data_IF_467598268053
#
_entry.id   IF_467598268053
#
_cell.length_a   1.000
_cell.length_b   1.000
_cell.length_c   1.000
_cell.angle_alpha   90.00
_cell.angle_beta   90.00
_cell.angle_gamma   90.00
#
_symmetry.space_group_name_H-M   'P 1'
#
loop_
_entity.id
_entity.type
_entity.pdbx_description
1 polymer ?
#
# COMPACT_ATOMS: atom_id res chain seq x y z
N UNK A 1 -39.76 6.58 44.46
CA UNK A 1 -39.76 5.88 45.55
C UNK A 1 -40.13 4.67 46.07
N UNK A 2 -39.89 4.11 47.28
CA UNK A 2 -40.06 2.83 47.84
C UNK A 2 -40.15 1.51 47.26
N UNK A 3 -39.24 0.47 47.46
CA UNK A 3 -38.50 -0.20 48.74
C UNK A 3 -39.50 -0.64 49.47
N UNK A 4 -38.93 -1.87 49.60
CA UNK A 4 -39.17 -2.71 51.18
C UNK A 4 -40.50 -3.44 51.50
N UNK A 5 -41.24 -4.63 51.20
CA UNK A 5 -40.70 -5.53 52.56
C UNK A 5 -40.67 -7.10 51.83
N UNK A 6 -40.61 -7.94 52.95
CA UNK A 6 -40.22 -9.15 53.36
C UNK A 6 -40.95 -9.96 54.16
N UNK A 7 -41.22 -11.13 54.17
CA UNK A 7 -41.83 -12.14 55.45
C UNK A 7 -40.61 -13.89 55.39
N UNK A 8 -39.86 -13.61 55.66
CA UNK A 8 -40.21 -15.61 57.02
C UNK A 8 -39.78 -16.52 56.53
N UNK A 9 -38.76 -16.93 56.58
CA UNK A 9 -38.52 -18.27 58.19
C UNK A 9 -39.76 -19.23 58.32
N UNK A 10 -38.48 -20.17 59.05
CA UNK A 10 -37.54 -20.92 59.88
C UNK A 10 -37.03 -22.07 59.08
N UNK A 11 -36.31 -23.23 59.86
CA UNK A 11 -35.25 -23.13 60.29
C UNK A 11 -34.54 -24.41 59.92
N UNK A 12 -33.29 -24.81 60.42
CA UNK A 12 -32.61 -24.18 62.04
C UNK A 12 -31.43 -25.00 62.07
N UNK A 13 -30.05 -24.78 62.92
CA UNK A 13 -28.87 -24.84 63.90
C UNK A 13 -29.37 -25.77 64.91
N UNK A 14 -28.18 -26.17 65.76
CA UNK A 14 -26.76 -26.50 65.80
C UNK A 14 -26.10 -27.64 65.82
N UNK A 15 -24.67 -27.45 66.12
CA UNK A 15 -23.97 -27.94 66.89
C UNK A 15 -22.40 -27.78 66.85
N UNK A 16 -21.64 -27.33 67.90
CA UNK A 16 -20.21 -27.15 67.55
C UNK A 16 -19.07 -28.26 68.11
N UNK A 17 -18.01 -28.39 67.61
CA UNK A 17 -16.76 -28.95 68.74
C UNK A 17 -15.99 -29.13 67.21
N UNK A 18 -14.62 -28.98 66.97
CA UNK A 18 -13.51 -27.97 68.27
C UNK A 18 -12.23 -28.88 68.89
N UNK A 19 -11.32 -28.66 68.12
CA UNK A 19 -10.00 -28.26 68.54
C UNK A 19 -8.63 -28.06 67.34
N UNK A 20 -7.63 -27.57 68.21
CA UNK A 20 -6.76 -26.86 67.33
C UNK A 20 -5.44 -27.22 67.82
N UNK A 21 -4.38 -27.77 66.87
CA UNK A 21 -3.01 -28.03 67.15
C UNK A 21 -2.06 -27.81 66.37
N UNK A 22 -0.73 -27.59 66.79
CA UNK A 22 0.34 -27.09 65.58
C UNK A 22 1.37 -27.22 66.91
N UNK A 23 2.68 -27.62 66.29
CA UNK A 23 3.18 -28.41 65.05
C UNK A 23 3.91 -29.17 64.79
N UNK A 24 4.47 -29.50 63.41
CA UNK A 24 5.63 -29.82 63.37
C UNK A 24 6.00 -30.14 61.43
N UNK A 25 7.43 -30.15 61.64
CA UNK A 25 7.89 -29.84 60.13
C UNK A 25 8.20 -31.43 59.79
N UNK A 26 7.86 -31.77 57.94
CA UNK A 26 8.73 -31.98 57.12
C UNK A 26 8.61 -31.79 55.41
N UNK A 27 9.26 -31.79 54.71
CA UNK A 27 9.63 -31.74 53.41
C UNK A 27 8.62 -32.11 52.51
N UNK A 28 8.49 -31.41 51.48
CA UNK A 28 8.31 -31.76 50.23
C UNK A 28 7.29 -32.95 49.60
N UNK A 29 6.51 -32.34 48.28
CA UNK A 29 6.93 -32.44 47.09
C UNK A 29 6.61 -31.07 46.13
N UNK A 30 7.16 -31.15 45.17
CA UNK A 30 6.37 -29.74 44.50
C UNK A 30 5.45 -30.15 43.25
N UNK A 31 4.87 -28.91 43.37
CA UNK A 31 3.29 -29.53 42.59
C UNK A 31 3.25 -28.36 42.27
N UNK A 32 3.69 -27.27 41.03
CA UNK A 32 3.13 -25.81 40.50
C UNK A 32 2.88 -25.79 38.97
N UNK A 33 2.20 -26.76 38.48
CA UNK A 33 2.57 -26.59 36.79
C UNK A 33 1.68 -24.91 36.57
N UNK A 34 2.85 -24.08 36.24
CA UNK A 34 2.63 -22.91 35.85
C UNK A 34 2.58 -22.82 34.11
N UNK A 35 1.36 -22.98 33.43
CA UNK A 35 1.71 -22.93 32.06
C UNK A 35 1.60 -21.82 31.18
N UNK A 36 2.75 -21.04 31.88
CA UNK A 36 3.28 -19.62 30.99
C UNK A 36 4.21 -19.34 31.36
N UNK A 37 4.76 -19.00 30.35
CA UNK A 37 6.48 -18.51 30.18
C UNK A 37 6.76 -17.44 30.39
N UNK A 38 7.26 -17.33 31.27
CA UNK A 38 7.64 -15.98 32.22
C UNK A 38 8.81 -15.80 31.35
N UNK A 39 9.32 -14.80 30.37
CA UNK A 39 10.31 -14.22 29.93
C UNK A 39 11.28 -13.00 30.29
N UNK A 40 12.14 -13.31 31.08
CA UNK A 40 12.67 -12.11 32.31
C UNK A 40 13.27 -11.18 31.25
N UNK A 41 13.36 -10.56 30.29
CA UNK A 41 14.15 -9.62 29.76
C UNK A 41 14.13 -8.13 30.37
N UNK A 42 14.84 -7.82 31.68
CA UNK A 42 14.67 -6.90 31.97
C UNK A 42 16.00 -6.25 31.24
N UNK A 43 15.02 -5.03 30.16
CA UNK A 43 16.51 -4.35 29.69
C UNK A 43 15.47 -3.76 28.15
N UNK A 44 15.92 -1.82 28.17
CA UNK A 44 15.94 -1.05 26.85
C UNK A 44 14.14 -0.94 26.43
N UNK A 45 13.40 -0.17 27.47
CA UNK A 45 12.13 -0.09 27.00
C UNK A 45 12.64 1.26 25.91
N UNK A 46 13.45 2.21 25.36
CA UNK A 46 13.61 2.81 24.15
C UNK A 46 13.66 2.18 22.73
N UNK A 47 13.40 1.05 22.64
CA UNK A 47 12.90 0.39 21.27
C UNK A 47 11.83 0.09 20.69
N UNK A 48 10.95 0.36 21.45
CA UNK A 48 8.98 -0.59 20.99
C UNK A 48 8.81 0.29 19.70
N UNK A 49 9.54 1.33 19.28
CA UNK A 49 9.45 1.80 17.60
C UNK A 49 9.39 0.63 16.87
N UNK A 50 10.23 0.19 17.32
CA UNK A 50 10.49 -1.09 15.90
C UNK A 50 11.03 -2.12 16.31
N UNK A 51 9.83 -3.07 17.16
CA UNK A 51 8.82 -3.92 17.18
C UNK A 51 8.68 -4.88 16.11
N UNK A 52 9.46 -4.83 14.87
CA UNK A 52 8.88 -6.21 13.95
C UNK A 52 7.97 -7.20 14.90
N UNK A 53 6.93 -7.60 14.60
CA UNK A 53 5.90 -8.90 15.28
C UNK A 53 6.47 -9.59 14.30
N UNK A 54 7.69 -10.44 15.08
CA UNK A 54 7.97 -11.78 14.47
C UNK A 54 6.77 -13.12 14.29
N UNK A 55 5.54 -12.43 13.41
CA UNK A 55 4.56 -13.27 13.14
C UNK A 55 4.63 -13.88 11.71
N UNK A 56 5.90 -14.46 11.88
CA UNK A 56 6.58 -15.71 10.41
C UNK A 56 7.59 -16.39 10.18
N UNK A 57 8.49 -16.34 11.88
CA UNK A 57 9.56 -17.17 11.86
C UNK A 57 9.13 -18.62 11.21
N UNK A 58 9.21 -19.32 10.15
CA UNK A 58 8.96 -20.58 9.68
C UNK A 58 10.85 -20.69 10.47
N UNK A 59 11.60 -21.62 11.31
CA UNK A 59 12.30 -21.82 11.51
C UNK A 59 13.64 -22.23 10.74
N UNK A 60 14.01 -21.75 9.39
CA UNK A 60 15.09 -22.19 8.36
C UNK A 60 15.80 -21.37 8.22
N UNK A 61 16.80 -21.40 8.83
CA UNK A 61 18.28 -20.48 8.58
C UNK A 61 18.32 -20.80 6.90
N UNK A 62 18.52 -19.96 5.91
CA UNK A 62 19.11 -19.35 4.73
C UNK A 62 17.86 -18.96 3.84
N UNK A 63 18.53 -18.28 2.91
CA UNK A 63 17.93 -17.82 1.66
C UNK A 63 17.81 -18.77 0.71
N UNK A 64 16.90 -19.44 0.08
CA UNK A 64 16.72 -20.86 -1.00
C UNK A 64 15.87 -19.88 -2.13
N UNK A 65 17.19 -19.53 -2.85
CA UNK A 65 16.20 -18.14 -4.47
C UNK A 65 15.08 -19.25 -4.93
N UNK A 66 15.48 -20.59 -5.69
CA UNK A 66 14.60 -21.25 -5.94
C UNK A 66 12.79 -21.51 -5.28
N UNK A 67 13.23 -21.34 -3.94
CA UNK A 67 11.92 -21.97 -2.60
C UNK A 67 11.03 -20.58 -2.72
N UNK A 68 11.85 -19.02 -2.70
CA UNK A 68 11.74 -17.84 -2.83
C UNK A 68 10.73 -17.80 -4.54
N UNK A 69 11.54 -17.96 -5.26
CA UNK A 69 10.72 -17.59 -6.40
C UNK A 69 9.43 -18.79 -7.11
N UNK A 70 9.39 -20.05 -6.49
CA UNK A 70 8.41 -20.99 -6.51
C UNK A 70 7.30 -20.32 -5.60
N UNK A 71 7.74 -19.18 -4.59
CA UNK A 71 6.75 -19.05 -3.94
C UNK A 71 5.82 -17.67 -4.55
N UNK A 72 6.66 -16.81 -5.14
CA UNK A 72 6.53 -15.68 -6.00
C UNK A 72 5.59 -16.21 -6.66
N UNK A 73 5.98 -17.23 -7.73
CA UNK A 73 5.28 -17.81 -8.91
C UNK A 73 3.66 -18.51 -8.65
N UNK A 74 3.29 -18.13 -7.20
CA UNK A 74 2.49 -19.59 -6.73
C UNK A 74 1.74 -18.94 -5.91
N UNK A 75 1.77 -17.60 -4.86
CA UNK A 75 1.09 -17.21 -3.82
C UNK A 75 0.54 -15.77 -3.95
N UNK A 76 -0.06 -15.37 -5.39
CA UNK A 76 -0.70 -14.01 -4.88
C UNK A 76 -2.61 -14.41 -5.93
N UNK A 77 -2.54 -14.55 -7.00
CA UNK A 77 -3.69 -14.90 -7.48
C UNK A 77 -3.59 -15.82 -8.72
N UNK A 78 -4.39 -16.13 -8.75
CA UNK A 78 -4.66 -16.62 -10.62
C UNK A 78 -4.69 -16.20 -11.63
N UNK A 79 -4.52 -14.58 -11.79
CA UNK A 79 -3.91 -13.77 -12.92
C UNK A 79 -2.60 -13.43 -12.72
N UNK A 80 -1.72 -13.57 -11.62
CA UNK A 80 -0.40 -12.93 -11.34
C UNK A 80 0.27 -14.36 -11.94
N UNK A 81 -0.43 -15.19 -11.63
CA UNK A 81 0.23 -16.99 -12.17
C UNK A 81 0.27 -16.92 -13.32
N UNK A 82 -0.60 -16.54 -14.30
CA UNK A 82 -0.49 -16.35 -15.63
C UNK A 82 0.35 -14.96 -15.94
N UNK A 83 0.19 -13.98 -15.47
CA UNK A 83 1.12 -13.11 -15.55
C UNK A 83 2.67 -13.56 -15.83
N UNK A 84 2.62 -14.55 -15.25
CA UNK A 84 4.61 -15.04 -14.85
C UNK A 84 4.48 -15.97 -16.44
N UNK A 85 3.69 -15.96 -17.41
CA UNK A 85 3.80 -16.31 -18.37
C UNK A 85 4.61 -15.50 -19.38
N UNK A 86 4.79 -14.19 -19.48
CA UNK A 86 5.26 -12.91 -19.46
C UNK A 86 7.02 -12.97 -19.52
N UNK A 87 7.46 -13.95 -18.40
CA UNK A 87 8.93 -13.93 -17.92
C UNK A 87 9.77 -13.91 -19.44
N UNK A 88 10.09 -14.86 -20.46
CA UNK A 88 10.32 -15.09 -21.42
C UNK A 88 10.82 -13.91 -22.15
N UNK A 89 10.00 -12.84 -21.85
CA UNK A 89 10.07 -11.34 -23.06
C UNK A 89 10.50 -10.62 -22.21
N UNK A 90 10.94 -11.19 -20.89
CA UNK A 90 12.52 -10.21 -20.21
C UNK A 90 13.77 -9.88 -20.70
N UNK A 91 14.29 -11.42 -20.99
CA UNK A 91 15.24 -11.97 -21.65
C UNK A 91 15.35 -11.70 -23.37
N UNK A 92 14.07 -11.66 -23.89
CA UNK A 92 13.71 -11.30 -25.10
C UNK A 92 14.15 -10.08 -25.52
N UNK A 93 13.66 -8.76 -24.76
CA UNK A 93 13.52 -7.55 -24.63
C UNK A 93 15.19 -6.97 -24.97
N UNK A 94 15.79 -7.87 -23.56
CA UNK A 94 17.53 -7.83 -23.66
C UNK A 94 17.99 -7.77 -24.68
N UNK A 95 18.01 -9.21 -25.68
CA UNK A 95 18.43 -9.97 -26.81
C UNK A 95 18.37 -9.12 -27.73
N UNK A 96 16.83 -8.58 -28.18
CA UNK A 96 16.64 -7.86 -29.59
C UNK A 96 17.49 -6.69 -29.31
N UNK A 97 16.98 -6.13 -28.18
CA UNK A 97 17.92 -4.56 -28.10
C UNK A 97 19.41 -4.57 -28.41
N UNK A 98 19.97 -5.54 -27.85
CA UNK A 98 21.54 -5.76 -28.84
C UNK A 98 21.98 -6.56 -30.18
N UNK A 99 21.03 -6.64 -30.11
CA UNK A 99 20.83 -7.78 -31.93
C UNK A 99 20.78 -7.23 -32.75
N UNK A 100 19.43 -6.20 -32.59
CA UNK A 100 18.95 -5.52 -34.07
C UNK A 100 18.38 -4.30 -33.24
N UNK A 101 19.02 -3.34 -33.17
CA UNK A 101 18.94 -2.00 -32.71
C UNK A 101 17.55 -1.32 -33.71
N UNK A 102 17.81 -1.54 -34.53
CA UNK A 102 17.23 -0.94 -35.94
C UNK A 102 15.27 -1.05 -35.70
N UNK A 103 14.93 -2.10 -35.02
CA UNK A 103 13.59 -2.28 -34.77
C UNK A 103 12.85 -1.70 -33.45
N UNK A 104 12.99 0.00 -33.43
CA UNK A 104 12.55 0.65 -32.36
C UNK A 104 11.54 -0.02 -31.91
N UNK A 105 10.42 0.08 -32.55
CA UNK A 105 8.95 -0.73 -32.36
C UNK A 105 8.75 -1.84 -31.82
N UNK A 106 9.49 -2.80 -31.84
CA UNK A 106 9.73 -4.20 -31.47
C UNK A 106 10.17 -4.35 -30.18
N UNK A 107 11.31 -3.18 -30.16
CA UNK A 107 11.97 -2.80 -28.52
C UNK A 107 11.13 -2.41 -27.74
N UNK A 108 10.66 -1.26 -27.97
CA UNK A 108 9.61 -0.86 -26.89
C UNK A 108 8.34 -1.56 -26.67
N UNK A 109 7.96 -2.70 -28.07
CA UNK A 109 6.69 -3.34 -27.26
C UNK A 109 6.72 -4.01 -26.78
N UNK A 110 8.06 -4.88 -26.83
CA UNK A 110 8.92 -5.63 -25.72
C UNK A 110 9.20 -5.50 -24.77
N UNK A 111 9.88 -4.70 -24.00
CA UNK A 111 9.75 -3.96 -22.76
C UNK A 111 8.83 -3.42 -22.34
N UNK A 112 7.62 -3.38 -22.83
CA UNK A 112 6.27 -2.54 -22.44
C UNK A 112 5.66 -4.33 -21.64
N UNK A 113 5.96 -5.17 -22.87
CA UNK A 113 5.26 -6.65 -22.11
C UNK A 113 6.27 -6.88 -21.09
N UNK A 114 7.34 -6.80 -20.99
CA UNK A 114 8.17 -7.20 -19.95
C UNK A 114 8.29 -6.67 -18.55
N UNK A 115 7.38 -5.50 -18.52
CA UNK A 115 7.44 -4.34 -17.41
C UNK A 115 6.08 -4.91 -16.69
N UNK A 116 4.97 -5.82 -17.15
CA UNK A 116 3.72 -6.37 -16.24
C UNK A 116 4.19 -7.34 -15.39
N UNK A 117 5.32 -8.36 -15.98
CA UNK A 117 5.26 -9.49 -14.87
C UNK A 117 6.55 -8.84 -14.00
N UNK A 118 7.17 -8.16 -13.92
CA UNK A 118 8.08 -7.07 -13.42
C UNK A 118 7.45 -6.50 -12.13
N UNK A 119 6.48 -5.46 -12.45
CA UNK A 119 5.41 -5.01 -11.68
C UNK A 119 4.53 -5.94 -10.56
N UNK A 120 4.56 -7.03 -11.43
CA UNK A 120 3.69 -8.06 -10.70
C UNK A 120 3.88 -8.52 -9.39
N UNK A 121 5.30 -9.27 -9.91
CA UNK A 121 6.81 -9.11 -8.96
C UNK A 121 6.70 -8.00 -7.70
N UNK A 122 6.81 -6.92 -8.31
CA UNK A 122 7.55 -6.01 -7.33
C UNK A 122 6.29 -5.62 -6.33
N UNK A 123 4.78 -5.59 -6.79
CA UNK A 123 4.04 -5.27 -5.95
C UNK A 123 3.56 -6.75 -4.77
N UNK A 124 3.98 -7.78 -5.56
CA UNK A 124 3.86 -9.08 -4.42
C UNK A 124 5.29 -8.82 -2.91
N UNK A 125 6.59 -8.30 -3.55
CA UNK A 125 8.04 -7.93 -2.77
C UNK A 125 7.24 -6.92 -1.79
N UNK A 126 6.48 -5.99 -2.46
CA UNK A 126 5.88 -4.52 -1.63
C UNK A 126 5.20 -5.16 -0.36
N UNK A 127 4.34 -5.88 -0.64
CA UNK A 127 3.14 -6.52 0.35
C UNK A 127 4.16 -6.79 1.40
N UNK A 128 4.85 -8.09 0.87
CA UNK A 128 5.05 -8.98 2.04
C UNK A 128 6.33 -8.40 2.93
N UNK A 129 7.31 -6.78 2.17
CA UNK A 129 7.92 -6.17 3.12
C UNK A 129 6.72 -5.31 4.09
N UNK A 130 5.67 -4.81 3.55
CA UNK A 130 4.91 -4.06 4.14
C UNK A 130 4.39 -5.05 5.59
N UNK A 131 4.07 -6.45 5.48
CA UNK A 131 3.76 -7.02 6.64
C UNK A 131 4.92 -7.18 7.44
N UNK A 132 6.27 -6.62 7.26
CA UNK A 132 7.26 -6.84 8.25
C UNK A 132 7.41 -5.32 8.51
N UNK A 133 6.60 -4.34 8.60
CA UNK A 133 6.91 -3.04 9.41
C UNK A 133 5.93 -2.63 10.10
N UNK A 134 5.68 -1.63 10.69
CA UNK A 134 5.03 -0.95 11.54
C UNK A 134 4.17 -0.31 10.82
N UNK A 135 2.65 -0.61 11.21
CA UNK A 135 1.32 -0.75 10.41
C UNK A 135 1.47 0.65 9.67
N UNK A 136 1.91 1.91 10.08
CA UNK A 136 2.09 3.01 9.15
C UNK A 136 2.75 3.26 7.98
N UNK A 137 4.16 2.61 8.11
CA UNK A 137 5.39 3.04 7.97
C UNK A 137 5.22 1.50 6.43
N UNK A 138 4.47 0.36 7.01
CA UNK A 138 3.98 -0.47 6.42
C UNK A 138 3.06 0.15 5.23
N UNK A 139 2.40 0.70 5.78
CA UNK A 139 1.46 1.16 4.06
C UNK A 139 2.32 2.06 3.43
N UNK A 140 2.83 3.35 3.79
CA UNK A 140 3.16 4.21 3.06
C UNK A 140 4.82 3.76 2.06
N UNK A 141 5.08 2.70 2.69
CA UNK A 141 6.20 1.82 1.78
C UNK A 141 5.57 1.12 1.10
N UNK A 142 4.36 0.56 0.87
CA UNK A 142 3.69 -0.33 0.11
C UNK A 142 2.73 0.53 -0.72
N UNK A 143 2.35 1.82 -0.46
CA UNK A 143 1.70 2.71 -1.86
C UNK A 143 3.02 3.06 -2.05
N UNK A 144 4.46 3.34 -1.83
CA UNK A 144 5.53 4.10 -2.53
C UNK A 144 5.84 3.10 -3.45
N UNK A 145 5.77 1.84 -2.91
CA UNK A 145 6.06 0.33 -4.07
C UNK A 145 5.32 0.50 -5.26
N UNK A 146 4.00 0.53 -4.86
CA UNK A 146 2.96 0.39 -5.85
C UNK A 146 3.22 1.39 -6.50
N UNK A 147 3.75 2.53 -6.72
CA UNK A 147 3.78 3.89 -7.74
C UNK A 147 5.38 4.04 -7.97
N UNK A 148 5.98 3.27 -7.22
CA UNK A 148 7.71 3.27 -7.93
C UNK A 148 7.81 2.95 -9.43
N UNK A 149 7.40 2.33 -9.82
CA UNK A 149 6.98 2.22 -11.39
C UNK A 149 7.11 3.10 -12.51
N UNK A 150 6.01 3.95 -11.82
CA UNK A 150 5.71 5.00 -12.51
C UNK A 150 6.58 6.21 -12.28
N UNK A 151 7.22 6.37 -10.89
CA UNK A 151 8.24 7.41 -10.64
C UNK A 151 9.55 7.29 -11.43
N UNK A 152 10.27 5.89 -11.71
CA UNK A 152 10.93 5.79 -12.16
C UNK A 152 10.87 5.82 -13.87
N UNK A 153 9.61 5.84 -14.02
CA UNK A 153 9.59 6.19 -15.66
C UNK A 153 9.47 7.64 -16.00
N UNK A 154 8.57 8.47 -15.47
CA UNK A 154 8.66 10.13 -15.36
C UNK A 154 10.12 10.57 -14.73
N UNK A 155 11.12 9.69 -13.80
CA UNK A 155 12.64 10.26 -13.51
C UNK A 155 13.53 9.95 -15.08
N UNK A 156 13.11 9.00 -15.52
CA UNK A 156 13.80 8.53 -16.52
C UNK A 156 13.52 9.65 -17.88
N UNK A 157 11.94 9.74 -18.04
CA UNK A 157 11.55 10.68 -19.42
C UNK A 157 12.17 12.27 -18.93
N UNK A 158 12.05 12.47 -18.01
CA UNK A 158 12.57 14.05 -17.34
C UNK A 158 14.19 13.95 -17.04
N UNK A 159 14.68 12.73 -16.78
CA UNK A 159 16.52 12.86 -17.02
C UNK A 159 16.42 12.71 -18.69
N UNK A 160 15.82 12.52 -19.42
CA UNK A 160 15.99 12.51 -21.19
C UNK A 160 15.70 13.51 -21.77
N UNK A 161 14.84 14.39 -21.01
CA UNK A 161 14.05 15.48 -21.49
C UNK A 161 15.28 16.92 -21.96
N UNK A 162 15.55 17.62 -22.89
CA UNK A 162 16.58 18.23 -22.95
C UNK A 162 17.89 17.32 -23.76
N UNK A 163 17.99 16.20 -23.67
CA UNK A 163 19.05 15.46 -23.83
C UNK A 163 18.95 15.25 -25.39
N UNK A 164 17.79 14.23 -25.99
CA UNK A 164 17.01 14.95 -27.35
C UNK A 164 16.96 15.84 -28.32
N UNK A 165 17.59 16.60 -29.02
CA UNK A 165 17.21 17.63 -29.76
C UNK A 165 16.31 17.76 -29.84
N UNK A 166 15.05 18.70 -29.86
CA UNK A 166 13.94 18.54 -30.24
C UNK A 166 12.50 17.87 -29.80
N UNK A 167 12.60 17.26 -28.82
CA UNK A 167 11.93 16.45 -28.26
C UNK A 167 11.27 16.84 -26.71
N UNK A 168 10.33 17.62 -26.65
CA UNK A 168 9.44 17.92 -25.46
C UNK A 168 9.02 16.77 -24.52
N UNK A 169 9.32 15.79 -23.84
CA UNK A 169 8.73 14.64 -22.97
C UNK A 169 7.76 15.26 -21.94
N UNK A 170 7.33 16.31 -21.56
CA UNK A 170 6.68 16.86 -20.44
C UNK A 170 5.41 16.38 -21.24
N UNK A 171 4.94 16.60 -22.27
CA UNK A 171 3.51 16.35 -22.31
C UNK A 171 2.96 14.75 -22.07
N UNK A 172 4.11 13.97 -22.34
CA UNK A 172 4.15 12.28 -22.37
C UNK A 172 3.64 12.14 -20.87
N UNK A 173 4.74 12.51 -19.88
CA UNK A 173 4.61 12.61 -18.44
C UNK A 173 3.37 13.40 -18.07
N UNK A 174 2.60 14.04 -18.58
CA UNK A 174 1.16 14.58 -17.76
C UNK A 174 0.49 13.62 -18.48
N UNK A 175 -0.02 13.07 -20.00
CA UNK A 175 -0.34 12.37 -20.32
C UNK A 175 -0.31 11.02 -19.57
N UNK A 176 0.45 10.39 -19.12
CA UNK A 176 0.77 9.41 -18.34
C UNK A 176 0.07 9.15 -16.81
N UNK A 177 0.07 10.25 -16.42
CA UNK A 177 -0.01 10.49 -14.90
C UNK A 177 -1.56 10.09 -15.05
N UNK A 178 -2.38 11.78 -16.27
CA UNK A 178 -3.82 11.37 -16.50
C UNK A 178 -4.71 10.22 -16.66
N UNK A 179 -3.48 9.08 -17.49
CA UNK A 179 -3.36 8.18 -17.54
C UNK A 179 -3.68 6.92 -16.66
N UNK A 180 -3.10 7.14 -15.63
CA UNK A 180 -2.95 6.04 -14.49
C UNK A 180 -3.81 6.24 -13.48
N UNK A 181 -4.62 7.93 -13.71
CA UNK A 181 -5.73 8.06 -12.44
C UNK A 181 -6.97 7.74 -13.87
N UNK A 182 -7.00 7.57 -14.66
CA UNK A 182 -8.30 7.36 -15.40
C UNK A 182 -8.47 5.73 -15.25
N UNK A 183 -6.99 4.73 -15.69
CA UNK A 183 -7.19 3.59 -15.69
C UNK A 183 -7.76 3.01 -14.28
N UNK A 184 -6.94 3.24 -12.89
CA UNK A 184 -7.55 3.30 -11.75
C UNK A 184 -8.84 3.30 -11.59
N UNK A 185 -9.87 4.75 -11.75
CA UNK A 185 -11.03 5.02 -11.48
C UNK A 185 -11.64 4.39 -12.51
N UNK A 186 -11.68 4.53 -14.00
CA UNK A 186 -12.69 4.01 -14.77
C UNK A 186 -12.24 2.36 -15.33
N UNK A 187 -11.08 2.15 -15.66
CA UNK A 187 -10.64 0.71 -16.14
C UNK A 187 -10.59 -0.12 -14.97
N UNK A 188 -9.84 0.19 -13.65
CA UNK A 188 -9.47 -0.97 -12.74
C UNK A 188 -11.32 -0.89 -11.85
N UNK A 189 -11.89 -0.05 -11.70
CA UNK A 189 -13.40 -0.15 -11.00
C UNK A 189 -14.11 -0.74 -12.08
N UNK A 190 -14.30 -0.20 -13.40
CA UNK A 190 -15.02 -0.87 -13.97
C UNK A 190 -14.92 -2.31 -14.00
N UNK A 191 -13.46 -3.31 -14.48
CA UNK A 191 -13.19 -3.90 -14.16
C UNK A 191 -13.66 -5.12 -13.14
N UNK A 192 -13.82 -3.96 -11.83
CA UNK A 192 -14.17 -5.04 -10.64
C UNK A 192 -15.67 -5.26 -10.38
N UNK A 193 -16.53 -4.10 -11.38
CA UNK A 193 -17.79 -4.33 -11.40
C UNK A 193 -18.22 -4.69 -12.48
N UNK A 194 -17.70 -5.61 -13.68
CA UNK A 194 -18.20 -5.88 -14.72
C UNK A 194 -17.91 -7.49 -14.05
N UNK A 195 -16.53 -7.74 -13.32
CA UNK A 195 -16.02 -9.66 -13.05
C UNK A 195 -16.91 -9.52 -11.78
N UNK A 196 -17.33 -8.81 -10.73
CA UNK A 196 -18.04 -9.36 -9.86
C UNK A 196 -19.77 -8.95 -10.24
N UNK A 197 -20.05 -8.21 -11.32
CA UNK A 197 -21.54 -8.64 -11.63
C UNK A 197 -21.75 -9.59 -12.21
N UNK A 198 -20.63 -10.32 -13.06
CA UNK A 198 -21.34 -11.41 -13.64
C UNK A 198 -22.07 -12.58 -13.01
N UNK A 199 -21.82 -12.30 -11.66
CA UNK A 199 -22.03 -13.41 -10.39
C UNK A 199 -22.90 -12.89 -9.71
N UNK A 200 -23.20 -11.87 -9.53
CA UNK A 200 -23.90 -11.15 -8.26
C UNK A 200 -25.03 -9.94 -9.04
N UNK A 201 -26.19 -10.10 -8.92
CA UNK A 201 -27.20 -8.79 -9.23
C UNK A 201 -26.46 -7.68 -8.34
N UNK A 202 -25.66 -7.51 -7.16
CA UNK A 202 -26.03 -5.85 -6.34
C UNK A 202 -24.60 -6.50 -5.93
N UNK A 203 -23.72 -5.64 -5.70
CA UNK A 203 -22.48 -5.50 -4.42
C UNK A 203 -23.05 -4.38 -3.56
N UNK A 204 -22.64 -4.85 -2.14
CA UNK A 204 -22.99 -4.37 -1.65
C UNK A 204 -21.20 -3.89 -0.57
N UNK A 205 -20.89 -2.36 -1.06
CA UNK A 205 -19.67 -1.92 0.07
C UNK A 205 -19.79 -0.97 1.02
N UNK A 206 -19.08 -1.11 1.67
CA UNK A 206 -19.23 -0.39 2.94
C UNK A 206 -19.28 1.03 3.25
N UNK A 207 -20.74 1.82 3.48
CA UNK A 207 -20.83 3.17 3.31
C UNK A 207 -20.02 4.45 3.40
N UNK A 208 -19.35 4.28 4.69
CA UNK A 208 -18.01 4.91 5.44
C UNK A 208 -16.51 4.85 4.59
N UNK A 209 -16.54 3.74 4.29
CA UNK A 209 -15.38 3.46 3.18
C UNK A 209 -15.04 4.29 1.67
N UNK A 210 -16.43 4.55 1.30
CA UNK A 210 -17.11 4.33 0.02
C UNK A 210 -17.01 5.79 -0.24
N UNK A 211 -17.76 6.79 1.10
CA UNK A 211 -17.79 8.37 1.31
C UNK A 211 -16.43 9.18 1.36
N UNK A 212 -15.53 8.17 2.36
CA UNK A 212 -14.43 8.92 2.48
C UNK A 212 -13.02 8.91 1.25
N UNK A 213 -13.59 7.40 0.50
CA UNK A 213 -12.54 6.78 -0.63
C UNK A 213 -13.09 8.14 -1.97
N UNK A 214 -14.26 8.08 -2.33
CA UNK A 214 -14.40 9.62 -2.98
C UNK A 214 -14.51 10.75 -2.58
N UNK A 215 -14.45 11.31 -1.53
CA UNK A 215 -13.85 12.49 -1.16
C UNK A 215 -12.64 12.65 -1.11
N UNK A 216 -11.64 11.65 -0.59
CA UNK A 216 -10.05 11.84 -0.70
C UNK A 216 -10.39 12.34 -2.37
N UNK A 217 -10.26 11.23 -2.99
CA UNK A 217 -10.68 11.05 -4.59
C UNK A 217 -11.09 12.68 -4.94
N UNK A 218 -12.06 13.35 -4.70
CA UNK A 218 -12.62 14.65 -5.33
C UNK A 218 -11.78 15.59 -4.99
N UNK A 219 -11.33 15.70 -3.59
CA UNK A 219 -10.02 16.58 -3.28
C UNK A 219 -8.84 16.64 -4.00
N UNK A 220 -8.33 15.37 -4.15
CA UNK A 220 -7.57 15.10 -5.08
C UNK A 220 -7.51 15.68 -6.43
N UNK A 221 -8.43 15.38 -7.08
CA UNK A 221 -9.41 15.46 -8.46
C UNK A 221 -9.09 17.32 -8.70
N UNK A 222 -9.86 18.01 -7.74
CA UNK A 222 -9.68 19.29 -7.95
C UNK A 222 -8.38 19.88 -7.45
N UNK A 223 -7.68 19.18 -6.83
CA UNK A 223 -6.43 20.10 -6.43
C UNK A 223 -5.64 19.76 -7.56
N UNK A 224 -5.50 18.66 -8.29
CA UNK A 224 -4.85 18.54 -9.68
C UNK A 224 -5.33 19.71 -10.96
N UNK A 225 -6.98 19.70 -11.00
CA UNK A 225 -7.68 20.58 -11.78
C UNK A 225 -7.45 21.98 -11.59
N UNK A 226 -7.30 22.46 -10.34
CA UNK A 226 -6.86 24.04 -9.72
C UNK A 226 -5.88 24.72 -11.09
N UNK A 227 -4.75 24.35 -11.24
CA UNK A 227 -3.54 24.38 -11.74
C UNK A 227 -3.89 24.91 -13.36
N UNK A 228 -4.68 23.56 -13.56
CA UNK A 228 -5.02 23.85 -15.07
C UNK A 228 -6.21 24.28 -15.72
N UNK A 229 -7.19 24.86 -14.77
CA UNK A 229 -8.42 25.66 -15.08
C UNK A 229 -7.99 27.07 -15.05
N UNK A 230 -6.64 27.63 -14.50
CA UNK A 230 -6.14 28.65 -14.24
C UNK A 230 -5.54 28.85 -15.45
N UNK A 231 -4.80 28.31 -15.97
CA UNK A 231 -3.97 28.17 -17.05
C UNK A 231 -4.51 28.05 -18.34
N UNK A 232 -5.93 27.43 -18.36
CA UNK A 232 -6.84 27.56 -19.52
C UNK A 232 -7.59 29.07 -19.64
N UNK A 233 -7.95 29.22 -18.67
CA UNK A 233 -8.69 30.76 -18.33
C UNK A 233 -7.60 31.76 -18.83
N UNK A 234 -6.64 32.01 -18.10
CA UNK A 234 -5.75 33.40 -18.64
C UNK A 234 -5.38 33.08 -19.98
N UNK A 235 -4.93 32.05 -20.34
CA UNK A 235 -4.81 31.73 -21.93
C UNK A 235 -5.58 32.16 -22.99
N UNK A 236 -6.86 32.80 -22.54
CA UNK A 236 -8.15 33.33 -22.97
C UNK A 236 -7.52 34.81 -22.82
N UNK A 237 -6.82 35.51 -22.08
CA UNK A 237 -6.57 36.75 -21.76
C UNK A 237 -5.50 37.53 -22.30
N UNK A 238 -4.57 37.12 -22.76
CA UNK A 238 -3.64 37.02 -23.19
C UNK A 238 -3.49 37.95 -24.10
N UNK A 239 -2.55 39.16 -24.15
CA UNK A 239 -2.85 40.42 -24.37
C UNK A 239 -1.27 40.74 -24.69
N UNK A 240 -1.20 42.20 -25.60
CA UNK A 240 -0.06 42.87 -25.41
C UNK A 240 0.86 43.59 -24.44
N UNK A 241 -0.08 43.30 -23.16
CA UNK A 241 0.32 43.63 -21.40
C UNK A 241 1.03 42.48 -20.92
N UNK A 242 0.11 41.18 -21.30
CA UNK A 242 0.37 39.87 -20.75
C UNK A 242 0.89 39.12 -21.44
N UNK A 243 2.11 38.52 -21.13
CA UNK A 243 2.70 37.42 -22.18
C UNK A 243 2.74 36.25 -22.07
N UNK A 244 2.30 35.37 -23.11
CA UNK A 244 2.43 34.11 -22.59
C UNK A 244 3.92 33.42 -21.38
N UNK A 245 5.23 33.99 -21.78
CA UNK A 245 5.77 33.83 -20.53
C UNK A 245 5.31 33.98 -19.76
N UNK A 246 5.10 35.05 -19.18
CA UNK A 246 4.06 35.95 -17.68
C UNK A 246 3.76 34.40 -17.37
N UNK A 247 2.67 34.12 -18.29
CA UNK A 247 1.59 32.87 -17.86
C UNK A 247 2.07 31.87 -17.52
N UNK A 248 2.77 31.22 -18.23
CA UNK A 248 3.93 29.86 -17.80
C UNK A 248 4.74 30.00 -16.96
N UNK A 249 5.08 31.02 -16.43
CA UNK A 249 5.76 31.52 -14.81
C UNK A 249 4.71 31.60 -13.67
N UNK A 250 3.61 31.77 -14.20
CA UNK A 250 2.34 32.14 -12.93
C UNK A 250 1.60 30.77 -12.66
N UNK A 251 1.44 29.93 -14.25
CA UNK A 251 1.37 28.82 -13.96
C UNK A 251 2.20 27.89 -13.28
N UNK A 252 3.57 28.07 -13.64
CA UNK A 252 4.60 26.95 -13.04
C UNK A 252 4.49 27.07 -11.50
N UNK A 253 4.46 28.30 -11.00
CA UNK A 253 4.17 28.81 -9.84
C UNK A 253 3.01 28.31 -8.75
N UNK A 254 2.22 27.91 -9.48
CA UNK A 254 0.95 27.79 -8.60
C UNK A 254 1.06 26.15 -8.84
N UNK A 255 1.20 25.46 -9.76
CA UNK A 255 1.56 23.99 -10.03
C UNK A 255 2.43 23.47 -8.94
N UNK A 256 3.61 24.23 -8.55
CA UNK A 256 4.51 24.07 -7.62
C UNK A 256 3.75 24.39 -5.90
N UNK A 257 3.13 25.20 -5.87
CA UNK A 257 2.39 25.57 -4.64
C UNK A 257 1.45 24.30 -4.31
N UNK A 258 0.42 23.88 -5.74
CA UNK A 258 -0.70 23.27 -5.22
C UNK A 258 0.26 21.72 -5.07
N UNK A 259 1.00 21.26 -5.85
CA UNK A 259 1.57 19.83 -5.66
C UNK A 259 2.58 19.49 -3.88
N UNK A 260 2.80 21.01 -3.54
CA UNK A 260 3.39 21.14 -2.42
C UNK A 260 1.96 20.71 -1.04
N UNK A 261 0.90 21.27 -1.53
CA UNK A 261 -0.55 21.29 -1.11
C UNK A 261 -0.67 19.77 -0.45
N UNK A 262 -0.63 19.28 -1.87
CA UNK A 262 -1.15 17.67 -1.97
C UNK A 262 -0.15 16.90 -1.35
N UNK A 263 1.22 17.28 -1.38
CA UNK A 263 2.23 16.27 -0.61
C UNK A 263 2.02 16.40 0.58
N UNK A 264 1.51 17.58 1.19
CA UNK A 264 1.09 17.81 2.78
C UNK A 264 0.30 16.53 3.11
N UNK A 265 -1.09 17.11 2.28
CA UNK A 265 -2.34 16.75 2.21
C UNK A 265 -2.19 14.96 1.69
N UNK A 266 -1.08 14.51 1.62
CA UNK A 266 -0.49 13.18 1.81
C UNK A 266 -0.13 12.35 2.75
N UNK A 267 0.45 13.20 3.46
CA UNK A 267 1.08 12.60 4.46
C UNK A 267 0.37 13.42 5.99
N UNK A 268 -0.41 13.73 5.94
CA UNK A 268 -1.56 14.37 7.30
C UNK A 268 -2.42 13.62 7.69
#
# INVERSE_FOLDING_TARGET
MGSIRSTHSQNADPRLRGNSEQPKTVQEKGSQNSILPTNSTTSKRAWALFRVDTAGESGRSGIQPWHLLKVCFRSVCTLSMVVNILWPFVPAAIVIHFARPDLHVWIFSLNYIAMVPSANLLGFAGGELAKKLPKMIGIIVETTLGAVVELVLFMVLLYNHGRTENSDLIPVIQAAILGSIMANLLLCLGMCFFVGGIKRHEQTFHEAISEVGTGLLLVAGFGLLIPSAFYSTLRGSVNAQFTLVQLNEYALTISRATAVILLVAFLT
#
